data_IF_347864544565
#
_entry.id   IF_347864544565
#
_cell.length_a   1.000
_cell.length_b   1.000
_cell.length_c   1.000
_cell.angle_alpha   90.00
_cell.angle_beta   90.00
_cell.angle_gamma   90.00
#
_symmetry.space_group_name_H-M   'P 1'
#
loop_
_entity.id
_entity.type
_entity.pdbx_description
1 polymer ?
#
# COMPACT_ATOMS: atom_id res chain seq x y z
N UNK A 1 -27.49 18.79 -38.30
CA UNK A 1 -27.91 17.52 -37.89
C UNK A 1 -26.55 16.68 -38.26
N UNK A 2 -25.94 16.12 -37.00
CA UNK A 2 -24.77 15.11 -37.20
C UNK A 2 -24.97 14.14 -37.78
N UNK A 3 -24.08 13.82 -39.06
CA UNK A 3 -24.47 12.64 -40.41
C UNK A 3 -24.39 11.72 -39.10
N UNK A 4 -25.41 10.61 -39.73
CA UNK A 4 -25.22 9.13 -38.90
C UNK A 4 -23.43 8.48 -38.51
N UNK A 5 -22.74 8.71 -39.63
CA UNK A 5 -21.81 8.16 -39.53
C UNK A 5 -20.53 8.53 -38.72
N UNK A 6 -20.88 10.43 -39.03
CA UNK A 6 -20.44 11.37 -37.10
C UNK A 6 -20.73 10.62 -35.96
N UNK A 7 -21.94 10.44 -35.72
CA UNK A 7 -21.94 9.77 -34.54
C UNK A 7 -21.60 8.49 -33.71
N UNK A 8 -22.22 7.87 -35.05
CA UNK A 8 -21.38 6.51 -34.71
C UNK A 8 -19.40 6.49 -34.78
N UNK A 9 -18.47 6.85 -35.10
CA UNK A 9 -17.39 7.37 -34.81
C UNK A 9 -16.75 7.70 -33.40
N UNK A 10 -18.18 9.25 -32.68
CA UNK A 10 -17.91 9.58 -31.92
C UNK A 10 -17.92 8.94 -30.67
N UNK A 11 -18.93 7.45 -30.62
CA UNK A 11 -19.26 6.54 -30.27
C UNK A 11 -18.24 6.00 -29.99
N UNK A 12 -18.20 5.52 -31.21
CA UNK A 12 -16.59 4.21 -31.08
C UNK A 12 -15.72 4.69 -30.37
N UNK A 13 -14.63 6.02 -30.72
CA UNK A 13 -13.84 6.76 -30.21
C UNK A 13 -14.10 7.01 -28.83
N UNK A 14 -15.45 7.42 -27.94
CA UNK A 14 -15.48 7.48 -26.74
C UNK A 14 -15.39 6.02 -26.43
N UNK A 15 -16.32 5.00 -26.86
CA UNK A 15 -16.29 3.38 -26.03
C UNK A 15 -14.80 3.25 -26.44
N UNK A 16 -13.52 3.48 -26.88
CA UNK A 16 -12.55 2.78 -26.70
C UNK A 16 -11.59 3.33 -26.01
N UNK A 17 -12.18 5.08 -25.65
CA UNK A 17 -11.50 6.01 -24.16
C UNK A 17 -11.64 5.47 -22.78
N UNK A 18 -12.91 5.29 -22.50
CA UNK A 18 -13.81 4.02 -21.72
C UNK A 18 -12.88 2.82 -21.33
N UNK A 19 -12.92 1.93 -22.31
CA UNK A 19 -11.94 0.85 -21.97
C UNK A 19 -10.93 0.99 -21.97
N UNK A 20 -9.99 1.38 -22.31
CA UNK A 20 -8.49 2.13 -21.55
C UNK A 20 -8.19 2.19 -20.97
N UNK A 21 -9.40 3.38 -20.18
CA UNK A 21 -9.56 4.09 -18.97
C UNK A 21 -9.85 3.02 -18.38
N UNK A 22 -10.69 2.34 -18.39
CA UNK A 22 -11.24 1.38 -17.23
C UNK A 22 -9.91 -0.08 -17.23
N UNK A 23 -9.31 -0.15 -18.18
CA UNK A 23 -7.87 -1.12 -18.30
C UNK A 23 -6.96 -0.94 -17.04
N UNK A 24 -6.58 0.18 -17.72
CA UNK A 24 -5.54 0.96 -16.85
C UNK A 24 -5.56 1.44 -15.28
N UNK A 25 -6.72 1.76 -15.48
CA UNK A 25 -7.36 2.17 -14.03
C UNK A 25 -7.58 1.17 -13.43
N UNK A 26 -8.26 -0.41 -13.26
CA UNK A 26 -8.80 -1.81 -12.81
C UNK A 26 -6.96 -2.15 -12.71
N UNK A 27 -5.87 -1.88 -13.48
CA UNK A 27 -4.71 -2.53 -13.44
C UNK A 27 -3.62 -1.79 -12.15
N UNK A 28 -4.13 -0.18 -11.78
CA UNK A 28 -3.68 0.37 -11.00
C UNK A 28 -4.72 0.01 -9.39
N UNK A 29 -5.65 0.27 -9.48
CA UNK A 29 -6.38 -0.58 -8.27
C UNK A 29 -5.40 -2.34 -7.75
N UNK A 30 -5.35 -2.77 -8.96
CA UNK A 30 -5.19 -4.05 -8.48
C UNK A 30 -3.52 -4.03 -7.97
N UNK A 31 -3.08 -3.67 -8.66
CA UNK A 31 -1.01 -3.12 -7.71
C UNK A 31 -1.32 -2.25 -6.73
N UNK A 32 -2.29 -1.50 -6.86
CA UNK A 32 -2.12 -0.81 -5.31
C UNK A 32 -2.54 -1.45 -3.83
N UNK A 33 -3.81 -2.20 -4.24
CA UNK A 33 -3.96 -3.11 -3.16
C UNK A 33 -3.04 -4.39 -3.07
N UNK A 34 -2.46 -4.91 -3.92
CA UNK A 34 -1.28 -5.67 -3.59
C UNK A 34 -0.16 -5.41 -2.96
N UNK A 35 0.32 -4.04 -2.85
CA UNK A 35 1.06 -3.29 -2.40
C UNK A 35 0.82 -3.01 -0.73
N UNK A 36 -0.76 -3.22 -0.57
CA UNK A 36 -1.22 -2.91 0.95
C UNK A 36 -1.06 -4.30 1.43
N UNK A 37 -1.21 -5.24 0.70
CA UNK A 37 -1.21 -6.15 0.84
C UNK A 37 0.29 -6.98 1.81
N UNK A 38 1.20 -6.35 0.30
CA UNK A 38 2.50 -6.58 0.88
C UNK A 38 3.59 -5.82 2.03
N UNK A 39 3.05 -4.88 2.84
CA UNK A 39 3.22 -4.15 3.39
C UNK A 39 2.70 -4.31 4.26
N UNK A 40 2.07 -5.27 4.77
CA UNK A 40 1.45 -5.99 6.04
C UNK A 40 2.10 -7.64 6.09
N UNK A 41 2.02 -8.24 4.55
CA UNK A 41 2.46 -9.36 5.42
C UNK A 41 3.94 -9.54 6.20
N UNK A 42 4.69 -8.85 5.76
CA UNK A 42 6.05 -9.27 6.41
C UNK A 42 5.88 -9.22 8.03
N UNK A 43 5.10 -7.78 8.69
CA UNK A 43 4.85 -7.38 9.99
C UNK A 43 4.17 -8.98 10.49
N UNK A 44 3.03 -9.60 9.60
CA UNK A 44 2.61 -10.53 10.27
C UNK A 44 2.80 -11.94 10.11
N UNK A 45 3.74 -12.17 9.47
CA UNK A 45 5.00 -13.02 9.83
C UNK A 45 5.50 -13.41 10.59
N UNK A 46 6.87 -11.93 10.78
CA UNK A 46 6.58 -12.00 12.31
C UNK A 46 6.34 -12.09 13.48
N UNK A 47 5.00 -11.34 13.75
CA UNK A 47 4.24 -11.78 14.70
C UNK A 47 4.05 -13.36 14.74
N UNK A 48 3.86 -13.87 13.88
CA UNK A 48 3.53 -15.15 14.05
C UNK A 48 4.89 -16.24 14.86
N UNK A 49 5.74 -15.99 13.96
CA UNK A 49 6.89 -16.15 14.39
C UNK A 49 7.27 -15.99 15.67
N UNK A 50 7.10 -14.85 16.01
CA UNK A 50 7.00 -14.43 17.82
C UNK A 50 6.29 -14.72 18.28
N UNK A 51 5.05 -15.36 17.81
CA UNK A 51 4.10 -15.88 19.17
C UNK A 51 4.52 -17.12 19.11
N UNK A 52 5.40 -17.79 18.12
CA UNK A 52 5.55 -19.50 18.67
C UNK A 52 6.74 -19.22 19.45
N UNK A 53 7.83 -18.41 19.72
CA UNK A 53 8.32 -17.92 21.18
C UNK A 53 8.11 -17.66 22.47
N UNK A 54 6.90 -16.96 22.50
CA UNK A 54 5.97 -16.68 23.70
C UNK A 54 6.49 -17.64 24.89
N UNK A 55 7.34 -17.09 25.88
CA UNK A 55 7.44 -18.10 26.81
C UNK A 55 8.70 -18.56 27.00
N UNK A 56 9.58 -18.23 26.19
CA UNK A 56 11.00 -19.08 25.53
C UNK A 56 11.82 -17.79 25.58
N UNK A 57 12.80 -17.88 25.98
CA UNK A 57 13.82 -16.51 26.28
C UNK A 57 14.36 -16.59 24.54
N UNK A 58 14.12 -15.60 24.11
CA UNK A 58 14.62 -14.93 23.08
C UNK A 58 15.90 -13.98 23.13
N UNK A 59 16.93 -14.37 22.14
CA UNK A 59 18.13 -14.22 21.93
C UNK A 59 18.17 -12.29 21.95
N UNK A 60 19.10 -11.74 22.40
CA UNK A 60 18.64 -9.94 22.06
C UNK A 60 18.81 -10.13 20.16
N UNK A 61 17.56 -9.39 19.52
CA UNK A 61 17.81 -9.10 18.27
C UNK A 61 18.58 -7.74 18.21
N UNK A 62 19.27 -7.73 17.14
CA UNK A 62 20.00 -6.34 16.91
C UNK A 62 18.32 -5.16 17.14
N UNK A 63 19.04 -4.13 17.67
CA UNK A 63 18.05 -2.65 18.10
C UNK A 63 18.29 -2.23 16.46
N UNK A 64 17.03 -1.79 15.99
CA UNK A 64 16.72 -1.01 14.53
C UNK A 64 16.68 0.30 15.31
N UNK A 65 17.02 1.51 14.66
CA UNK A 65 16.45 2.53 14.73
C UNK A 65 15.19 3.00 13.52
N UNK A 66 14.13 3.54 14.28
CA UNK A 66 12.73 3.81 13.20
C UNK A 66 13.26 4.90 12.17
N UNK A 67 13.59 4.94 10.57
CA UNK A 67 13.65 5.49 9.46
C UNK A 67 12.96 5.31 8.75
N UNK A 68 12.13 6.06 7.65
CA UNK A 68 11.50 5.73 6.70
C UNK A 68 12.34 4.63 5.28
N UNK A 69 13.36 4.38 6.07
CA UNK A 69 14.28 2.70 5.31
C UNK A 69 14.15 1.56 5.90
N UNK A 70 13.36 1.82 7.23
CA UNK A 70 13.67 0.78 8.08
C UNK A 70 12.44 -0.83 7.68
N UNK A 71 13.28 -1.64 7.73
CA UNK A 71 12.55 -3.09 7.52
C UNK A 71 11.63 -3.58 8.55
N UNK A 72 11.36 -4.96 9.02
CA UNK A 72 10.25 -5.34 9.85
C UNK A 72 11.30 -5.44 11.65
N UNK A 73 10.79 -4.70 12.27
CA UNK A 73 10.85 -5.01 13.83
C UNK A 73 9.60 -5.46 14.33
N UNK A 74 9.99 -5.87 15.25
CA UNK A 74 9.25 -6.29 16.43
C UNK A 74 9.00 -5.53 17.97
N UNK A 75 8.15 -5.77 18.55
CA UNK A 75 7.76 -5.10 19.94
C UNK A 75 6.44 -5.79 20.55
N UNK A 76 7.47 -6.59 22.30
CA UNK A 76 6.23 -7.48 23.09
C UNK A 76 6.01 -6.08 23.95
N UNK A 77 4.59 -6.63 24.01
CA UNK A 77 4.13 -5.87 24.93
C UNK A 77 3.63 -6.60 26.07
N UNK A 78 3.44 -6.34 27.69
CA UNK A 78 3.32 -7.21 28.56
C UNK A 78 2.08 -7.23 29.18
N UNK A 79 1.56 -7.27 30.13
CA UNK A 79 -0.12 -7.56 30.59
C UNK A 79 -0.74 -6.06 30.76
N UNK A 80 0.70 -5.14 31.29
CA UNK A 80 0.11 -3.58 31.82
C UNK A 80 0.31 -2.64 30.17
N UNK A 81 0.24 -3.09 28.87
CA UNK A 81 0.49 -2.50 27.69
C UNK A 81 2.29 -1.45 28.10
N UNK A 82 2.68 -1.60 29.11
CA UNK A 82 3.68 -1.53 28.55
C UNK A 82 5.16 -2.50 27.73
N UNK A 83 5.83 -1.40 26.76
CA UNK A 83 6.42 -2.70 26.18
C UNK A 83 7.77 -3.01 27.17
N UNK A 84 7.94 -4.54 27.17
CA UNK A 84 8.68 -5.51 27.57
C UNK A 84 10.12 -5.72 26.60
N UNK A 85 10.24 -5.85 25.54
CA UNK A 85 10.99 -6.06 24.59
C UNK A 85 11.11 -5.77 23.14
N UNK A 86 11.54 -5.19 22.60
CA UNK A 86 11.60 -5.15 21.16
C UNK A 86 13.19 -4.91 20.31
N UNK A 87 12.79 -4.98 19.21
CA UNK A 87 13.94 -4.99 17.74
C UNK A 87 13.76 -3.18 17.63
N UNK A 88 12.54 -2.31 17.90
CA UNK A 88 12.97 -1.01 17.09
C UNK A 88 13.29 -0.48 18.52
N UNK A 89 14.05 0.70 18.01
CA UNK A 89 14.17 2.16 19.03
C UNK A 89 13.60 3.78 17.98
N UNK A 90 13.05 4.29 18.77
CA UNK A 90 12.72 5.92 18.46
C UNK A 90 13.36 6.72 19.33
N UNK A 91 14.57 7.56 18.51
CA UNK A 91 15.22 8.77 19.52
C UNK A 91 16.07 7.66 20.35
N UNK A 92 16.46 6.59 20.08
CA UNK A 92 17.20 5.65 20.67
C UNK A 92 16.47 5.05 21.92
N UNK A 93 15.14 5.02 21.96
CA UNK A 93 14.34 4.89 23.14
C UNK A 93 13.21 3.90 22.40
N UNK A 94 12.73 2.66 22.96
CA UNK A 94 12.20 1.13 23.11
C UNK A 94 10.26 2.41 22.63
N UNK A 95 9.76 2.63 21.16
CA UNK A 95 8.57 3.65 20.61
C UNK A 95 7.48 2.55 21.33
N UNK A 96 6.35 3.37 22.04
CA UNK A 96 5.06 3.10 22.44
C UNK A 96 4.07 3.72 21.54
N UNK A 97 3.25 2.30 21.36
CA UNK A 97 2.17 1.87 20.23
C UNK A 97 0.81 3.27 21.07
N UNK A 98 -0.30 3.77 20.51
CA UNK A 98 -1.35 4.56 21.01
C UNK A 98 -2.15 2.83 21.37
N UNK A 99 -2.80 2.76 22.85
CA UNK A 99 -3.43 2.60 23.17
C UNK A 99 -4.50 1.38 22.51
N UNK A 100 -5.44 2.18 21.87
CA UNK A 100 -6.24 1.71 21.16
C UNK A 100 -5.83 0.27 20.66
N UNK A 101 -4.35 0.19 19.63
CA UNK A 101 -3.81 -0.77 18.37
C UNK A 101 -3.76 -1.97 19.77
N UNK A 102 -3.55 -2.09 21.26
CA UNK A 102 -2.96 -2.74 21.90
C UNK A 102 -4.54 -3.33 22.37
N UNK A 103 -5.50 -2.67 23.11
CA UNK A 103 -7.00 -2.95 23.06
C UNK A 103 -6.96 -3.36 22.24
N UNK A 104 -7.42 -3.12 21.07
CA UNK A 104 -7.96 -3.82 20.37
C UNK A 104 -7.93 -4.99 19.12
N UNK A 105 -6.27 -5.40 19.94
CA UNK A 105 -5.76 -6.48 19.33
C UNK A 105 -5.87 -7.83 20.47
N UNK A 106 -6.25 -6.82 22.14
CA UNK A 106 -6.87 -8.31 22.64
C UNK A 106 -8.42 -8.39 23.33
N UNK A 107 -8.87 -7.45 22.66
CA UNK A 107 -10.60 -7.85 22.34
C UNK A 107 -10.73 -8.70 20.93
N UNK A 108 -10.30 -8.29 20.17
CA UNK A 108 -10.21 -9.08 18.67
C UNK A 108 -9.66 -9.77 18.58
N UNK A 109 -8.02 -10.11 19.06
CA UNK A 109 -6.98 -11.26 18.79
C UNK A 109 -6.39 -10.60 18.17
N UNK A 110 -6.53 -9.62 16.96
CA UNK A 110 -5.68 -9.17 16.17
C UNK A 110 -5.86 -7.24 15.64
N UNK A 111 -4.75 -6.34 15.11
CA UNK A 111 -5.45 -5.16 15.27
C UNK A 111 -4.44 -4.78 13.62
N UNK A 112 -4.65 -4.05 12.82
CA UNK A 112 -3.91 -4.05 11.57
C UNK A 112 -4.19 -2.57 11.42
N UNK A 113 -3.17 -1.69 10.96
CA UNK A 113 -3.04 -0.07 11.53
C UNK A 113 -2.01 0.13 10.75
N UNK A 114 -1.87 1.62 10.50
CA UNK A 114 -1.31 2.69 10.00
C UNK A 114 -0.78 3.81 10.84
N UNK A 115 0.39 3.40 11.75
CA UNK A 115 1.12 4.28 12.66
C UNK A 115 1.90 5.46 12.48
N UNK A 116 1.87 6.14 12.65
CA UNK A 116 3.19 7.24 12.23
C UNK A 116 3.54 8.20 13.33
N UNK A 117 4.53 7.44 13.97
CA UNK A 117 5.20 8.43 15.37
C UNK A 117 5.30 9.95 15.25
N UNK A 118 5.97 10.26 13.65
CA UNK A 118 6.72 11.22 13.57
C UNK A 118 6.31 11.67 12.34
N UNK A 119 6.00 12.71 11.51
CA UNK A 119 6.21 12.92 10.75
C UNK A 119 7.15 12.57 9.74
N UNK A 120 6.28 12.24 8.29
CA UNK A 120 7.49 11.39 7.19
C UNK A 120 7.54 9.35 7.53
N UNK A 121 7.10 9.30 9.27
CA UNK A 121 7.66 8.45 9.48
C UNK A 121 6.08 7.13 9.54
N UNK A 122 6.24 6.81 8.46
CA UNK A 122 4.74 5.71 8.12
C UNK A 122 4.88 4.16 7.70
N UNK A 123 4.75 3.78 9.42
CA UNK A 123 4.80 2.35 9.19
C UNK A 123 3.05 1.71 9.26
N UNK A 124 3.24 0.75 8.66
CA UNK A 124 2.20 -0.66 8.28
C UNK A 124 2.43 -1.29 9.76
N UNK A 125 1.88 -1.63 10.56
CA UNK A 125 1.47 -2.01 11.94
C UNK A 125 0.61 -3.52 12.16
N UNK A 126 1.36 -4.81 12.38
CA UNK A 126 0.33 -5.95 12.92
C UNK A 126 0.26 -5.73 14.04
N UNK A 127 -1.00 -6.15 14.72
CA UNK A 127 -0.89 -6.58 16.54
C UNK A 127 -1.84 -7.62 16.76
N UNK A 128 -1.11 -8.82 17.78
CA UNK A 128 -2.13 -10.09 18.16
C UNK A 128 -1.78 -9.88 19.84
N UNK A 129 -2.41 -10.44 20.20
CA UNK A 129 -2.90 -10.86 21.60
C UNK A 129 -2.98 -12.35 21.35
N UNK A 130 -1.46 -13.13 22.63
CA UNK A 130 -1.95 -14.52 22.88
C UNK A 130 -1.21 -14.73 24.18
N UNK A 131 -1.38 -15.58 25.28
CA UNK A 131 -1.13 -15.58 26.36
C UNK A 131 -1.30 -14.24 27.63
N UNK A 132 -1.96 -13.64 27.44
CA UNK A 132 -2.00 -12.28 28.16
C UNK A 132 -0.85 -11.18 27.58
N UNK A 133 0.01 -11.50 26.32
CA UNK A 133 0.59 -10.34 25.84
C UNK A 133 -0.06 -10.00 24.37
N UNK A 134 0.57 -8.75 24.09
CA UNK A 134 0.49 -8.39 23.04
C UNK A 134 1.92 -8.04 22.22
N UNK A 135 1.91 -9.00 20.79
CA UNK A 135 3.24 -8.95 19.92
C UNK A 135 2.81 -8.11 18.82
N UNK A 136 3.71 -7.12 18.58
CA UNK A 136 3.31 -5.95 17.48
C UNK A 136 4.46 -6.43 16.73
N UNK A 137 4.49 -6.20 15.47
CA UNK A 137 5.16 -6.00 14.30
C UNK A 137 5.52 -4.95 13.07
N UNK A 138 5.90 -4.37 13.21
CA UNK A 138 5.89 -3.05 11.81
C UNK A 138 6.89 -3.11 10.83
N UNK A 139 6.56 -2.39 9.78
CA UNK A 139 7.47 -2.10 8.99
C UNK A 139 7.22 -0.99 8.57
N UNK A 140 8.19 -0.28 7.62
CA UNK A 140 8.01 1.25 7.10
C UNK A 140 7.09 1.23 5.90
N UNK A 141 6.13 2.00 4.84
CA UNK A 141 5.55 2.35 4.24
C UNK A 141 5.92 3.04 3.16
N UNK A 142 7.09 3.32 3.72
CA UNK A 142 7.81 4.81 2.33
C UNK A 142 8.27 3.79 0.85
N UNK A 143 9.13 2.72 1.32
CA UNK A 143 9.57 2.25 -0.17
C UNK A 143 7.95 1.51 -0.47
N UNK A 144 7.23 1.03 -0.20
CA UNK A 144 5.81 0.59 -1.03
C UNK A 144 5.23 2.27 -1.31
N UNK A 145 5.19 3.00 -0.62
CA UNK A 145 4.49 4.21 -1.76
C UNK A 145 5.02 4.74 -2.76
N UNK A 146 6.35 5.09 -2.53
CA UNK A 146 7.38 5.17 -3.71
C UNK A 146 7.00 4.37 -4.96
N UNK A 147 6.76 2.88 -4.25
CA UNK A 147 6.55 2.06 -5.49
C UNK A 147 4.98 2.29 -6.48
N UNK A 148 3.75 2.84 -5.34
CA UNK A 148 2.22 3.21 -6.18
C UNK A 148 2.73 4.54 -6.91
N UNK A 149 3.59 5.36 -6.31
CA UNK A 149 3.76 6.41 -7.35
C UNK A 149 4.50 6.18 -8.41
N UNK A 150 5.29 5.40 -8.69
CA UNK A 150 6.20 5.51 -9.89
C UNK A 150 5.07 4.58 -10.66
N UNK A 151 4.20 3.40 -9.87
CA UNK A 151 2.98 2.48 -11.18
C UNK A 151 2.38 3.77 -11.62
N UNK A 152 1.85 4.21 -10.93
CA UNK A 152 0.78 5.63 -11.25
C UNK A 152 1.59 6.48 -12.37
N UNK A 153 2.54 6.86 -12.25
CA UNK A 153 3.23 7.78 -13.09
C UNK A 153 3.43 6.77 -14.52
N UNK A 154 4.09 5.95 -14.56
CA UNK A 154 4.49 4.78 -15.35
C UNK A 154 2.86 4.50 -16.41
N UNK A 155 1.62 4.33 -15.81
CA UNK A 155 0.42 4.14 -16.16
C UNK A 155 -0.45 5.02 -16.37
N UNK A 156 -0.19 6.37 -16.24
CA UNK A 156 -0.55 7.22 -16.41
C UNK A 156 0.09 7.84 -18.07
N UNK A 157 1.27 7.98 -18.12
CA UNK A 157 1.83 7.94 -19.63
C UNK A 157 1.75 6.98 -20.55
N UNK A 158 1.30 5.72 -20.09
CA UNK A 158 0.64 5.19 -20.90
C UNK A 158 -0.77 5.14 -21.26
N UNK A 159 -1.26 5.99 -20.75
CA UNK A 159 -2.84 6.33 -20.63
C UNK A 159 -2.48 7.14 -21.32
N UNK A 160 -1.88 8.23 -21.21
CA UNK A 160 -1.79 9.54 -22.28
C UNK A 160 -1.55 9.02 -24.05
N UNK A 161 -0.44 8.06 -23.74
CA UNK A 161 -0.01 7.40 -25.59
C UNK A 161 -1.02 6.92 -25.86
N UNK A 162 -2.12 5.90 -25.05
CA UNK A 162 -2.95 5.37 -25.61
C UNK A 162 -4.04 6.60 -26.30
N UNK A 163 -4.26 7.75 -25.28
CA UNK A 163 -5.58 8.76 -25.67
C UNK A 163 -5.34 9.47 -26.95
N UNK A 164 -3.73 9.34 -26.85
CA UNK A 164 -3.09 10.60 -28.07
C UNK A 164 -2.71 9.84 -29.25
N UNK A 165 -2.70 8.67 -28.95
CA UNK A 165 -3.14 7.37 -30.57
C UNK A 165 -4.46 7.24 -30.89
N UNK A 166 -5.68 7.32 -29.84
CA UNK A 166 -6.53 7.10 -30.32
C UNK A 166 -7.18 8.52 -31.55
N UNK A 167 -6.92 10.13 -30.21
CA UNK A 167 -7.20 11.25 -30.98
C UNK A 167 -6.43 11.40 -32.88
N UNK A 168 -5.30 10.87 -32.74
CA UNK A 168 -4.53 10.77 -34.35
C UNK A 168 -5.09 10.04 -35.06
N UNK A 169 -5.89 8.76 -34.68
CA UNK A 169 -6.22 7.89 -35.35
C UNK A 169 -7.96 8.82 -35.34
N UNK A 170 -8.63 9.02 -35.07
CA UNK A 170 -9.77 10.04 -35.22
C UNK A 170 -9.38 10.81 -36.09
N UNK A 171 -8.37 12.49 -35.69
CA UNK A 171 -8.49 13.45 -36.30
C UNK A 171 -7.65 12.76 -37.77
N UNK A 172 -7.00 11.71 -38.03
CA UNK A 172 -6.70 11.52 -39.36
C UNK A 172 -7.71 10.86 -40.27
N UNK A 173 -9.08 9.91 -40.04
CA UNK A 173 -9.85 10.04 -40.30
C UNK A 173 -10.77 11.08 -40.90
N UNK A 174 -10.61 11.80 -39.91
CA UNK A 174 -11.72 13.39 -40.51
C UNK A 174 -10.91 14.25 -41.32
N UNK A 175 -9.35 14.21 -41.51
CA UNK A 175 -8.65 14.98 -42.56
C UNK A 175 -9.02 14.53 -44.10
N UNK A 176 -8.56 12.80 -44.22
CA UNK A 176 -8.77 12.28 -44.78
C UNK A 176 -10.42 12.30 -46.08
N UNK A 177 -11.32 12.36 -45.13
CA UNK A 177 -12.97 12.43 -45.54
C UNK A 177 -12.93 14.27 -46.12
N UNK A 178 -12.50 14.64 -45.33
CA UNK A 178 -12.18 16.57 -45.81
C UNK A 178 -11.87 16.78 -47.42
N UNK A 179 -11.13 15.44 -47.59
CA UNK A 179 -10.10 15.42 -48.85
C UNK A 179 -10.87 14.68 -49.91
N UNK A 180 -12.07 14.20 -49.65
CA UNK A 180 -12.38 13.37 -50.88
C UNK A 180 -13.52 14.09 -51.46
N UNK A 181 -13.27 14.46 -52.74
CA UNK A 181 -14.87 15.40 -53.06
C UNK A 181 -16.17 14.44 -53.35
#
# INVERSE_FOLDING_TARGET
>A
MPDDGEMQRVIGWLAAAIVITLILGSAYVALQQLGRQSANAAPAAAVAAQLQLIGSESAPLPRLELTPESGVFVIVYGEDDNPVSGTATLHGSLPVLPAGVLQTARTSGSDVVTWEPEPELRMAIVARSAAGRVVVAGQSLTPYEDRDRATLIVLALGWAGCILVLAAGYGSTEFLRRRRP
#
